data_IF_485550702046
#
_entry.id   IF_485550702046
#
_cell.length_a   1.000
_cell.length_b   1.000
_cell.length_c   1.000
_cell.angle_alpha   90.00
_cell.angle_beta   90.00
_cell.angle_gamma   90.00
#
_symmetry.space_group_name_H-M   'P 1'
#
loop_
_entity.id
_entity.type
_entity.pdbx_description
1 polymer ?
#
# COMPACT_ATOMS: atom_id res chain seq x y z
N UNK A 1 -2.92 -22.96 -23.08
CA UNK A 1 -3.83 -22.55 -23.08
C UNK A 1 -4.64 -22.68 -21.83
N UNK A 2 -4.27 -21.87 -20.80
CA UNK A 2 -5.15 -22.24 -19.20
C UNK A 2 -6.64 -21.23 -19.46
N UNK A 3 -7.51 -21.37 -18.87
CA UNK A 3 -8.72 -20.94 -18.38
C UNK A 3 -8.86 -19.70 -18.46
N UNK A 4 -7.85 -18.81 -18.18
CA UNK A 4 -8.00 -17.19 -17.83
C UNK A 4 -6.80 -16.61 -18.42
N UNK A 5 -6.41 -17.16 -19.77
CA UNK A 5 -5.17 -16.74 -20.10
C UNK A 5 -5.41 -15.10 -20.66
N UNK A 6 -7.08 -15.27 -21.51
CA UNK A 6 -7.13 -13.87 -22.19
C UNK A 6 -7.55 -12.98 -21.19
N UNK A 7 -8.09 -13.56 -19.73
CA UNK A 7 -8.35 -12.58 -18.62
C UNK A 7 -7.02 -11.75 -18.16
N UNK A 8 -5.94 -12.52 -18.15
CA UNK A 8 -4.41 -11.85 -18.00
C UNK A 8 -3.88 -10.92 -18.88
N UNK A 9 -4.28 -11.70 -20.05
CA UNK A 9 -4.20 -10.69 -21.29
C UNK A 9 -5.20 -9.53 -21.81
N UNK A 10 -5.95 -9.15 -21.03
CA UNK A 10 -7.20 -7.93 -21.25
C UNK A 10 -6.63 -7.38 -20.08
N UNK A 11 -6.41 -7.86 -18.69
CA UNK A 11 -5.51 -7.02 -17.42
C UNK A 11 -4.17 -6.17 -17.49
N UNK A 12 -3.77 -7.28 -18.36
CA UNK A 12 -2.53 -6.50 -18.91
C UNK A 12 -2.55 -5.55 -19.47
N UNK A 13 -3.41 -5.32 -20.65
CA UNK A 13 -3.64 -4.63 -21.76
C UNK A 13 -4.17 -2.97 -20.97
N UNK A 14 -5.27 -3.46 -20.05
CA UNK A 14 -6.04 -2.43 -19.36
C UNK A 14 -5.34 -1.86 -18.67
N UNK A 15 -4.16 -2.44 -18.01
CA UNK A 15 -2.92 -1.48 -16.97
C UNK A 15 -1.97 -0.85 -17.65
N UNK A 16 -1.92 -1.21 -19.21
CA UNK A 16 -0.72 -0.15 -19.85
C UNK A 16 -1.31 1.22 -19.80
N UNK A 17 -3.01 0.71 -20.79
CA UNK A 17 -3.46 1.69 -20.74
C UNK A 17 -3.74 2.85 -19.79
N UNK A 18 -4.04 2.49 -18.31
CA UNK A 18 -4.22 3.13 -17.57
C UNK A 18 -2.84 3.94 -17.02
N UNK A 19 -1.46 3.29 -17.07
CA UNK A 19 -0.78 3.91 -16.70
C UNK A 19 -0.43 4.86 -17.92
N UNK A 20 -0.67 5.48 -18.48
CA UNK A 20 -0.88 6.36 -19.79
C UNK A 20 -1.74 7.38 -19.43
N UNK A 21 -2.33 7.68 -18.47
CA UNK A 21 -2.80 8.41 -17.52
C UNK A 21 -1.97 9.23 -16.55
N UNK A 22 -2.33 10.43 -16.67
CA UNK A 22 -1.46 11.40 -15.44
C UNK A 22 -1.58 11.19 -14.26
N UNK A 23 -0.63 11.16 -13.85
CA UNK A 23 -0.29 10.80 -11.88
C UNK A 23 -0.78 9.21 -11.83
N UNK A 24 -1.12 8.21 -12.96
CA UNK A 24 -1.59 6.76 -12.71
C UNK A 24 -0.38 6.04 -12.22
N UNK A 25 0.69 6.01 -12.82
CA UNK A 25 1.98 5.49 -13.00
C UNK A 25 2.95 5.25 -11.65
N UNK A 26 2.59 7.51 -11.33
CA UNK A 26 3.20 7.35 -10.14
C UNK A 26 2.88 7.23 -9.54
N UNK A 27 1.23 6.88 -8.92
CA UNK A 27 0.63 6.37 -7.79
C UNK A 27 1.08 5.06 -7.46
N UNK A 28 0.94 4.62 -8.93
CA UNK A 28 0.64 2.68 -8.74
C UNK A 28 2.34 2.50 -8.76
N UNK A 29 2.92 3.22 -8.61
CA UNK A 29 4.91 2.77 -8.39
C UNK A 29 5.28 3.35 -6.93
N UNK A 30 3.95 4.03 -6.39
CA UNK A 30 4.46 5.04 -5.26
C UNK A 30 4.39 3.99 -3.95
N UNK A 31 5.62 3.88 -2.98
CA UNK A 31 5.88 3.74 -2.00
C UNK A 31 4.48 3.32 -0.94
N UNK A 32 3.53 4.22 -0.94
CA UNK A 32 2.15 4.33 -0.41
C UNK A 32 1.51 2.68 -0.95
N UNK A 33 1.51 2.98 -2.12
CA UNK A 33 0.53 1.49 -2.91
C UNK A 33 1.09 0.19 -2.39
N UNK A 34 2.61 -0.01 -2.52
CA UNK A 34 3.27 -0.85 -2.48
C UNK A 34 3.11 -1.69 -1.21
N UNK A 35 2.92 -0.70 0.08
CA UNK A 35 3.13 -1.00 1.64
C UNK A 35 1.64 -1.36 1.54
N UNK A 36 0.49 -0.86 0.93
CA UNK A 36 -1.05 -1.08 1.07
C UNK A 36 -1.16 -2.84 0.25
N UNK A 37 -0.43 -2.87 -0.73
CA UNK A 37 -0.35 -4.23 -1.34
C UNK A 37 0.25 -5.59 -0.57
N UNK A 38 1.43 -5.33 0.16
CA UNK A 38 1.90 -6.20 1.59
C UNK A 38 1.00 -5.79 2.11
N UNK A 39 0.05 -5.73 2.84
CA UNK A 39 -0.88 -5.23 3.95
C UNK A 39 -1.93 -6.28 3.61
N UNK A 40 -2.70 -5.80 2.51
CA UNK A 40 -3.26 -6.61 1.95
C UNK A 40 -2.89 -8.37 1.77
N UNK A 41 -2.17 -8.71 1.29
CA UNK A 41 -1.61 -9.69 0.60
C UNK A 41 -1.52 -10.36 2.15
N UNK A 42 -0.70 -9.92 3.09
CA UNK A 42 -0.77 -10.33 4.59
C UNK A 42 -1.88 -10.50 5.12
N UNK A 43 -2.68 -9.38 5.26
CA UNK A 43 -4.34 -9.84 5.70
C UNK A 43 -4.85 -11.13 5.21
N UNK A 44 -5.04 -11.19 4.20
CA UNK A 44 -5.89 -12.67 3.62
C UNK A 44 -4.83 -13.64 3.44
N UNK A 45 -2.95 -13.98 3.70
CA UNK A 45 -2.61 -15.02 4.18
C UNK A 45 -3.24 -15.56 5.69
N UNK A 46 -3.33 -14.60 6.52
CA UNK A 46 -4.22 -14.52 7.89
C UNK A 46 -5.49 -14.95 8.09
N UNK A 47 -5.81 -14.77 6.78
CA UNK A 47 -7.43 -15.29 6.63
C UNK A 47 -8.36 -14.21 7.35
N UNK A 48 -8.21 -13.11 7.66
CA UNK A 48 -8.75 -11.88 8.34
C UNK A 48 -9.51 -11.45 7.11
N UNK A 49 -10.63 -10.90 7.21
CA UNK A 49 -11.30 -9.51 6.53
C UNK A 49 -11.22 -8.00 7.41
N UNK A 50 -10.98 -7.21 6.61
CA UNK A 50 -10.76 -5.90 6.95
C UNK A 50 -11.40 -5.05 8.06
N UNK A 51 -12.68 -5.61 8.57
CA UNK A 51 -13.10 -5.15 10.08
C UNK A 51 -12.50 -6.37 11.11
N UNK A 52 -11.96 -7.47 10.60
CA UNK A 52 -11.16 -8.29 11.79
C UNK A 52 -10.24 -8.04 11.92
N UNK A 53 -9.00 -7.47 10.96
CA UNK A 53 -7.99 -6.58 10.88
C UNK A 53 -8.07 -5.25 11.79
N UNK A 54 -9.41 -4.07 11.24
CA UNK A 54 -9.41 -3.30 12.19
C UNK A 54 -9.64 -3.64 13.80
N UNK A 55 -10.07 -4.46 13.99
CA UNK A 55 -10.42 -4.89 15.46
C UNK A 55 -9.12 -5.88 16.36
N UNK A 56 -8.19 -6.18 15.63
CA UNK A 56 -7.49 -7.21 15.94
C UNK A 56 -6.11 -5.58 16.11
N UNK A 57 -5.98 -4.73 15.39
CA UNK A 57 -4.98 -3.90 15.51
C UNK A 57 -5.30 -3.01 15.91
N UNK A 58 -6.72 -2.58 16.32
CA UNK A 58 -6.83 -1.35 16.89
C UNK A 58 -7.43 -0.23 16.40
N UNK A 59 -6.88 -0.12 14.99
CA UNK A 59 -7.30 0.72 14.03
C UNK A 59 -8.50 1.00 13.58
N UNK A 60 -8.68 2.40 12.87
CA UNK A 60 -10.38 2.88 12.33
C UNK A 60 -10.25 1.61 10.99
N UNK A 61 -11.71 1.23 11.03
CA UNK A 61 -12.23 0.65 9.57
C UNK A 61 -11.65 1.32 8.58
N UNK A 62 -11.90 2.80 8.51
CA UNK A 62 -11.68 3.73 7.46
C UNK A 62 -9.55 4.15 7.13
N UNK A 63 -8.93 3.66 8.55
CA UNK A 63 -7.66 3.97 8.07
C UNK A 63 -7.35 2.66 8.07
N UNK A 64 -7.56 1.67 8.18
CA UNK A 64 -7.23 0.39 7.27
C UNK A 64 -7.58 0.12 5.76
N UNK A 65 -8.94 0.95 5.28
CA UNK A 65 -9.44 1.10 4.00
C UNK A 65 -8.34 1.72 3.34
N UNK A 66 -7.97 3.41 3.85
CA UNK A 66 -7.00 4.37 3.21
C UNK A 66 -5.16 3.58 2.89
N UNK A 67 -5.37 2.94 4.35
CA UNK A 67 -3.58 2.28 4.01
C UNK A 67 -3.96 1.02 2.93
N UNK A 68 -4.42 0.26 2.81
CA UNK A 68 -4.35 -1.01 2.17
C UNK A 68 -4.92 -0.34 0.53
N UNK A 69 -4.89 0.65 0.46
CA UNK A 69 -5.71 1.55 -0.83
C UNK A 69 -4.39 2.35 -1.29
N UNK A 70 -3.23 2.50 -0.46
CA UNK A 70 -2.23 3.11 -0.46
C UNK A 70 -2.35 4.81 -0.55
N UNK A 71 -4.11 5.14 -0.07
CA UNK A 71 -4.43 6.45 -0.48
C UNK A 71 -4.04 7.57 0.68
N UNK A 72 -2.66 7.61 1.31
CA UNK A 72 -2.16 8.07 2.26
C UNK A 72 -1.12 8.89 0.59
N UNK A 73 -0.96 8.34 0.29
CA UNK A 73 -0.42 9.36 -1.44
C UNK A 73 -0.40 10.97 -1.42
N UNK A 74 0.26 11.30 -1.41
CA UNK A 74 0.07 13.27 -1.35
C UNK A 74 -0.63 13.69 -2.66
N UNK A 75 -0.93 13.03 -3.45
CA UNK A 75 -1.92 13.38 -4.31
C UNK A 75 -3.56 12.77 -4.17
N UNK A 76 -3.49 12.08 -3.08
CA UNK A 76 -5.00 11.75 -2.69
C UNK A 76 -5.18 12.09 -1.36
N UNK A 77 -4.00 12.53 -0.71
CA UNK A 77 -3.88 13.52 0.48
C UNK A 77 -4.91 13.34 1.71
N UNK A 78 -5.31 11.62 1.72
CA UNK A 78 -6.07 11.12 3.19
C UNK A 78 -4.87 11.02 4.42
N UNK A 79 -5.18 10.97 5.23
CA UNK A 79 -4.12 11.65 6.60
C UNK A 79 -5.24 10.17 7.16
N UNK A 80 -4.07 9.61 7.88
CA UNK A 80 -4.36 8.39 8.91
C UNK A 80 -3.68 8.63 10.72
N UNK A 81 -4.35 8.31 11.30
CA UNK A 81 -3.84 8.00 12.62
C UNK A 81 -2.13 7.77 12.37
N UNK A 82 -1.22 8.60 13.72
CA UNK A 82 -0.23 8.29 13.24
C UNK A 82 0.30 7.65 13.39
N UNK A 83 -0.20 6.15 14.51
CA UNK A 83 0.88 4.96 14.69
C UNK A 83 -0.21 4.52 14.14
N UNK A 84 -0.90 4.18 12.91
CA UNK A 84 -2.23 3.18 12.39
C UNK A 84 -1.03 2.02 11.99
N UNK A 85 -0.20 2.32 10.79
CA UNK A 85 1.06 1.31 10.39
C UNK A 85 1.73 0.73 11.62
N UNK A 86 2.22 1.19 12.20
CA UNK A 86 3.29 0.21 13.15
C UNK A 86 1.76 -0.44 13.93
N UNK A 87 0.47 -0.17 14.24
CA UNK A 87 -0.46 -1.27 14.83
C UNK A 87 -0.89 -2.34 13.69
N UNK A 88 -1.13 -1.96 12.73
CA UNK A 88 -0.80 -3.09 11.33
C UNK A 88 0.00 -3.45 11.06
N UNK A 89 1.52 -3.54 11.06
CA UNK A 89 2.24 -4.17 11.46
C UNK A 89 2.32 -5.04 11.79
N UNK A 90 2.21 -4.69 13.10
CA UNK A 90 2.29 -5.68 14.76
C UNK A 90 1.17 -6.19 14.65
N UNK A 91 0.19 -5.92 14.24
CA UNK A 91 -1.20 -7.09 14.06
C UNK A 91 -0.64 -8.19 12.62
N UNK A 92 -0.46 -8.16 12.01
CA UNK A 92 0.07 -8.46 10.77
C UNK A 92 1.47 -9.50 11.53
N UNK A 93 2.23 -9.28 12.21
CA UNK A 93 3.11 -9.80 12.41
C UNK A 93 4.13 -9.66 11.39
N UNK A 94 3.99 -8.52 10.38
CA UNK A 94 5.47 -8.28 9.60
C UNK A 94 6.10 -7.79 9.95
N UNK A 95 7.15 -8.63 10.95
CA UNK A 95 8.60 -8.64 11.29
C UNK A 95 9.39 -8.69 10.37
N UNK A 96 10.76 -7.35 10.73
CA UNK A 96 11.75 -7.81 10.11
C UNK A 96 11.47 -5.69 8.71
N UNK A 97 10.53 -5.63 8.64
CA UNK A 97 10.29 -3.77 8.20
C UNK A 97 11.02 -3.11 9.13
N UNK A 98 12.59 -3.14 9.11
CA UNK A 98 13.39 -1.66 9.71
C UNK A 98 12.90 -0.90 9.04
N UNK A 99 12.29 0.50 8.89
CA UNK A 99 12.54 1.57 7.94
C UNK A 99 14.20 1.86 7.94
N UNK A 100 14.92 1.52 6.65
CA UNK A 100 15.90 2.51 6.38
C UNK A 100 15.64 4.03 6.84
N UNK A 101 15.53 3.97 8.09
CA UNK A 101 16.29 5.81 8.41
C UNK A 101 17.59 5.54 7.90
N UNK A 102 17.40 5.46 6.34
CA UNK A 102 19.03 5.73 5.24
C UNK A 102 18.85 7.17 5.95
N UNK A 103 20.20 8.05 6.28
CA UNK A 103 20.59 9.05 6.88
C UNK A 103 20.74 9.97 5.61
N UNK A 104 20.60 8.35 4.05
CA UNK A 104 20.82 8.87 2.77
C UNK A 104 19.67 9.19 2.35
N UNK A 105 18.51 9.53 2.79
CA UNK A 105 17.22 9.75 2.58
C UNK A 105 17.30 11.66 2.52
N UNK A 106 17.87 11.81 3.89
CA UNK A 106 17.55 13.45 4.29
C UNK A 106 18.58 13.93 3.64
N UNK A 107 19.86 13.38 3.34
CA UNK A 107 20.95 13.61 2.36
C UNK A 107 19.89 14.38 1.26
N UNK A 108 18.91 13.16 0.44
CA UNK A 108 18.54 13.70 -0.99
C UNK A 108 17.90 15.08 -1.24
N UNK A 109 16.77 15.59 0.62
CA UNK A 109 16.58 16.21 0.40
C UNK A 109 16.68 17.52 0.68
N UNK A 110 17.56 17.35 1.55
CA UNK A 110 18.72 18.56 1.97
C UNK A 110 19.36 18.90 0.29
N UNK A 111 19.55 18.79 -0.88
CA UNK A 111 20.13 18.77 -1.27
C UNK A 111 19.36 19.69 -2.91
N UNK A 112 18.30 19.26 -2.90
CA UNK A 112 17.59 19.83 -3.44
C UNK A 112 17.09 21.18 -3.25
N UNK A 113 17.02 21.87 -2.12
CA UNK A 113 16.60 22.88 -1.49
C UNK A 113 17.60 24.29 -2.11
#
# INVERSE_FOLDING_TARGET
MGKYDHLKKGYREAVSILREVPGVAEYADSAEVAIGRMITERRKELGYDLQQLADVSGVSFADVCVIEMGLTHHRAGLVVTPDALSKLFKALQIEGLRPMADEEAAAYAANEA
#
